data_IF_698252899090
#
_entry.id   IF_698252899090
#
_cell.length_a   1.000
_cell.length_b   1.000
_cell.length_c   1.000
_cell.angle_alpha   90.00
_cell.angle_beta   90.00
_cell.angle_gamma   90.00
#
_symmetry.space_group_name_H-M   'P 1'
#
loop_
_entity.id
_entity.type
_entity.pdbx_description
1 polymer ?
#
# COMPACT_ATOMS: atom_id res chain seq x y z
N UNK A 1 2.23 20.37 -10.56
CA UNK A 1 3.20 19.91 -10.09
C UNK A 1 2.66 18.71 -8.87
N UNK A 2 3.25 16.92 -9.19
CA UNK A 2 2.59 16.67 -8.49
C UNK A 2 3.54 16.14 -6.86
N UNK A 3 3.07 15.53 -5.85
CA UNK A 3 3.25 15.64 -4.75
C UNK A 3 3.33 13.99 -4.22
N UNK A 4 3.29 13.99 -2.99
CA UNK A 4 3.66 12.84 -2.39
C UNK A 4 2.62 12.96 -1.41
N UNK A 5 1.65 12.07 -1.09
CA UNK A 5 0.42 11.80 -0.47
C UNK A 5 1.03 11.67 1.22
N UNK A 6 -0.33 12.13 2.03
CA UNK A 6 0.23 11.60 3.61
C UNK A 6 -0.26 10.06 3.89
N UNK A 7 0.32 9.78 4.74
CA UNK A 7 0.01 8.36 5.48
C UNK A 7 -1.68 8.52 5.56
N UNK A 8 -2.25 9.29 6.43
CA UNK A 8 -3.66 9.56 6.67
C UNK A 8 -4.43 9.68 5.62
N UNK A 9 -4.38 10.00 4.69
CA UNK A 9 -5.17 10.30 3.24
C UNK A 9 -4.91 9.00 2.85
N UNK A 10 -3.59 8.58 2.59
CA UNK A 10 -3.36 7.13 1.35
C UNK A 10 -4.39 6.50 2.33
N UNK A 11 -4.46 6.22 3.17
CA UNK A 11 -5.10 4.95 4.28
C UNK A 11 -6.59 5.16 3.26
N UNK A 12 -6.85 6.34 3.80
CA UNK A 12 -8.18 6.46 3.17
C UNK A 12 -9.05 5.90 1.84
N UNK A 13 -7.89 6.77 1.13
CA UNK A 13 -8.13 6.52 -0.19
C UNK A 13 -7.69 4.65 -0.60
N UNK A 14 -7.00 4.08 0.07
CA UNK A 14 -7.01 2.67 0.00
C UNK A 14 -8.21 1.89 0.13
N UNK A 15 -8.70 2.41 1.55
CA UNK A 15 -10.24 1.22 2.15
C UNK A 15 -11.13 1.66 1.38
N UNK A 16 -11.27 3.07 0.89
CA UNK A 16 -12.75 3.45 0.31
C UNK A 16 -12.34 2.43 -1.24
N UNK A 17 -11.37 2.23 -1.86
CA UNK A 17 -11.19 1.58 -3.12
C UNK A 17 -10.83 -0.06 -2.93
N UNK A 18 -10.37 -0.70 -2.18
CA UNK A 18 -10.29 -1.76 -1.63
C UNK A 18 -11.64 -2.53 -1.29
N UNK A 19 -12.19 -1.60 0.04
CA UNK A 19 -12.94 -2.32 1.00
C UNK A 19 -13.32 -3.70 1.36
N UNK A 20 -13.77 -4.58 1.81
CA UNK A 20 -13.56 -5.83 1.85
C UNK A 20 -12.09 -6.70 1.47
N UNK A 21 -11.53 -6.12 0.23
CA UNK A 21 -10.30 -7.19 -0.13
C UNK A 21 -9.05 -6.56 0.63
N UNK A 22 -9.06 -5.54 1.63
CA UNK A 22 -7.80 -5.96 2.76
C UNK A 22 -8.73 -6.38 4.16
N UNK A 23 -7.49 -7.26 4.49
CA UNK A 23 -7.99 -8.01 5.63
C UNK A 23 -6.86 -7.50 6.57
N UNK A 24 -7.17 -6.99 8.55
CA UNK A 24 -6.48 -6.98 9.31
C UNK A 24 -5.63 -5.58 9.26
N UNK A 25 -4.96 -5.20 9.74
CA UNK A 25 -4.76 -3.93 10.20
C UNK A 25 -3.42 -3.71 9.26
N UNK A 26 -3.29 -2.07 8.62
CA UNK A 26 -2.30 -1.30 7.30
C UNK A 26 -1.47 -0.88 8.70
N UNK A 27 -0.34 -1.19 8.14
CA UNK A 27 1.01 -0.35 9.23
C UNK A 27 1.52 0.41 8.79
N UNK A 28 2.50 1.07 9.21
CA UNK A 28 3.18 1.97 8.39
C UNK A 28 5.10 1.86 8.88
N UNK A 29 6.13 1.80 7.96
CA UNK A 29 7.40 2.05 8.28
C UNK A 29 8.05 2.97 7.78
N UNK A 30 9.38 3.29 8.67
CA UNK A 30 10.32 4.00 8.13
C UNK A 30 10.79 4.00 6.87
N UNK A 31 10.79 4.74 5.64
CA UNK A 31 11.40 4.15 4.87
C UNK A 31 12.94 4.97 4.43
N UNK A 32 13.64 3.22 3.98
CA UNK A 32 14.99 3.09 4.91
C UNK A 32 16.13 3.87 3.70
N UNK A 33 14.99 4.82 2.32
CA UNK A 33 16.16 5.26 1.72
C UNK A 33 15.99 7.02 2.31
N UNK A 34 14.89 7.25 2.74
CA UNK A 34 14.65 8.87 2.76
C UNK A 34 13.84 8.50 4.39
N UNK A 35 14.53 9.11 5.71
CA UNK A 35 13.93 8.87 7.14
C UNK A 35 12.39 9.49 7.45
N UNK A 36 12.09 10.91 6.30
CA UNK A 36 11.13 11.52 6.67
C UNK A 36 9.72 11.12 5.41
N UNK A 37 10.58 9.69 5.17
CA UNK A 37 9.03 9.50 4.80
C UNK A 37 9.04 8.06 5.11
N UNK A 38 7.50 7.59 4.72
CA UNK A 38 6.79 6.56 5.57
C UNK A 38 6.04 5.49 3.94
N UNK A 39 6.31 4.20 4.41
CA UNK A 39 5.57 2.98 3.16
C UNK A 39 4.64 3.00 4.25
N UNK A 40 3.65 2.70 3.72
CA UNK A 40 2.04 2.23 4.44
C UNK A 40 1.31 1.08 3.42
N UNK A 41 1.68 0.26 4.30
CA UNK A 41 1.09 -1.45 4.16
C UNK A 41 -0.17 -1.97 3.92
N UNK A 42 -0.49 -2.67 3.52
CA UNK A 42 -2.23 -3.14 3.40
C UNK A 42 -2.22 -4.98 3.61
N UNK A 43 -2.71 -5.91 3.99
CA UNK A 43 -2.36 -6.89 3.22
C UNK A 43 -4.10 -7.42 2.67
N UNK A 44 -4.02 -7.75 1.55
CA UNK A 44 -5.04 -7.72 0.86
C UNK A 44 -5.16 -9.62 -0.20
N UNK A 45 -6.16 -9.73 -0.56
CA UNK A 45 -6.01 -11.08 -1.18
C UNK A 45 -5.52 -11.17 -2.60
N UNK A 46 -4.73 -12.64 -2.59
CA UNK A 46 -3.88 -12.02 -4.12
C UNK A 46 -4.65 -12.23 -5.19
N UNK A 47 -5.88 -12.71 -5.55
CA UNK A 47 -6.69 -12.81 -6.35
C UNK A 47 -7.04 -10.89 -6.99
N UNK A 48 -6.93 -10.58 -5.82
CA UNK A 48 -7.30 -8.84 -5.89
C UNK A 48 -6.48 -8.13 -6.31
N UNK A 49 -4.79 -8.48 -5.69
CA UNK A 49 -3.92 -7.19 -5.14
C UNK A 49 -3.16 -6.57 -6.73
N UNK A 50 -3.21 -7.23 -7.84
CA UNK A 50 -2.63 -6.50 -9.01
C UNK A 50 -3.81 -5.31 -9.60
N UNK A 51 -5.32 -5.97 -9.28
CA UNK A 51 -6.35 -5.04 -10.26
C UNK A 51 -6.53 -3.81 -9.16
N UNK A 52 -6.28 -4.08 -7.82
CA UNK A 52 -6.59 -3.18 -6.87
C UNK A 52 -5.37 -1.87 -6.60
N UNK A 53 -4.03 -2.47 -6.77
CA UNK A 53 -2.99 -1.78 -6.97
C UNK A 53 -2.98 -0.90 -8.21
N UNK A 54 -3.40 -0.88 -9.49
CA UNK A 54 -3.39 -0.74 -10.60
C UNK A 54 -4.35 0.40 -10.22
N UNK A 55 -5.69 0.34 -9.74
CA UNK A 55 -7.00 1.28 -9.12
C UNK A 55 -6.47 1.76 -8.73
N UNK A 56 -5.80 2.08 -7.24
CA UNK A 56 -5.10 2.72 -6.36
C UNK A 56 -3.74 3.67 -6.61
N UNK A 57 -3.26 3.44 -7.95
CA UNK A 57 -1.98 3.96 -8.64
C UNK A 57 -2.87 5.42 -9.23
N UNK A 58 -4.01 4.70 -10.45
CA UNK A 58 -4.59 5.44 -11.02
C UNK A 58 -5.18 6.60 -10.55
N UNK A 59 -5.92 6.66 -9.04
CA UNK A 59 -6.45 7.28 -8.06
C UNK A 59 -5.24 8.40 -7.94
N UNK A 60 -4.50 7.92 -7.32
CA UNK A 60 -3.23 8.64 -7.21
C UNK A 60 -2.88 10.05 -8.01
N UNK A 61 -2.46 9.13 -9.08
CA UNK A 61 -2.24 9.95 -9.90
C UNK A 61 -3.08 11.17 -10.53
N UNK A 62 -4.31 10.47 -10.96
CA UNK A 62 -5.25 11.37 -11.27
C UNK A 62 -5.23 12.48 -9.65
N UNK A 63 -5.46 12.23 -8.70
CA UNK A 63 -5.84 13.09 -7.89
C UNK A 63 -4.41 13.96 -7.43
N UNK A 64 -3.52 13.90 -8.30
CA UNK A 64 -1.85 14.78 -8.45
C UNK A 64 -0.76 13.95 -7.71
N UNK A 65 -0.95 13.05 -6.83
CA UNK A 65 0.34 12.25 -6.11
C UNK A 65 1.03 11.65 -7.39
N UNK A 66 2.28 11.46 -6.97
CA UNK A 66 3.11 10.51 -7.54
C UNK A 66 3.87 9.14 -7.07
N UNK A 67 3.05 9.09 -6.26
CA UNK A 67 3.19 7.94 -5.50
C UNK A 67 2.96 6.58 -6.03
N UNK A 68 4.20 5.20 -5.79
CA UNK A 68 3.80 4.00 -6.68
C UNK A 68 3.29 3.11 -5.96
N UNK A 69 2.19 2.45 -6.33
CA UNK A 69 1.91 0.93 -5.68
C UNK A 69 2.37 -0.13 -5.70
N UNK A 70 3.02 -0.93 -5.25
CA UNK A 70 3.78 -2.07 -5.18
C UNK A 70 2.89 -3.20 -4.92
N UNK A 71 3.30 -4.52 -5.23
CA UNK A 71 2.35 -5.86 -4.92
C UNK A 71 3.89 -6.66 -4.48
N UNK A 72 3.58 -6.79 -3.38
CA UNK A 72 4.48 -8.35 -3.16
C UNK A 72 3.96 -9.34 -2.19
N UNK A 73 4.05 -10.92 -2.61
CA UNK A 73 3.68 -11.84 -2.63
C UNK A 73 5.06 -12.90 -1.66
N UNK A 74 4.12 -13.17 -0.77
CA UNK A 74 5.31 -13.79 0.28
C UNK A 74 5.31 -15.46 -0.03
N UNK A 75 6.03 -16.13 -0.27
CA UNK A 75 5.57 -17.50 -0.41
C UNK A 75 5.35 -18.09 1.18
N UNK A 76 5.88 -17.30 2.45
CA UNK A 76 5.74 -18.15 3.86
C UNK A 76 5.36 -16.97 4.06
N UNK A 77 4.69 -17.37 5.01
CA UNK A 77 3.99 -16.52 6.26
C UNK A 77 5.15 -16.95 7.28
N UNK A 78 4.81 -16.04 8.36
CA UNK A 78 6.20 -15.57 9.78
C UNK A 78 6.20 -17.09 10.33
N UNK A 79 5.46 -17.79 9.97
CA UNK A 79 5.50 -18.99 10.94
C UNK A 79 6.00 -20.29 9.47
N UNK A 80 7.09 -19.79 8.64
CA UNK A 80 7.34 -20.46 7.85
C UNK A 80 6.37 -21.80 6.91
N UNK A 81 5.43 -21.25 7.20
CA UNK A 81 4.29 -21.88 6.45
C UNK A 81 3.78 -21.59 4.99
N UNK A 82 3.16 -23.10 4.49
CA UNK A 82 3.23 -22.28 3.03
C UNK A 82 1.70 -21.76 2.80
N UNK A 83 1.47 -20.22 2.21
CA UNK A 83 0.50 -19.15 2.25
C UNK A 83 0.76 -18.27 2.55
N UNK A 84 1.80 -17.95 2.04
CA UNK A 84 2.29 -16.29 2.16
C UNK A 84 1.14 -15.28 2.40
N UNK A 85 1.77 -14.47 2.48
CA UNK A 85 0.55 -13.14 2.68
C UNK A 85 1.09 -12.59 1.26
N UNK A 86 0.15 -11.58 0.95
CA UNK A 86 0.07 -10.76 0.07
C UNK A 86 -0.17 -9.20 0.25
N UNK A 87 0.86 -8.71 -0.16
CA UNK A 87 0.47 -6.52 0.32
C UNK A 87 0.62 -5.59 -0.62
N UNK A 88 -0.16 -4.73 -0.50
CA UNK A 88 -0.07 -3.53 -1.32
C UNK A 88 0.80 -2.75 0.10
N UNK A 89 1.63 -1.88 -0.89
CA UNK A 89 2.66 -1.13 -0.66
C UNK A 89 2.82 0.25 -1.06
N UNK A 90 2.82 1.34 -0.51
CA UNK A 90 2.56 2.83 -1.07
C UNK A 90 3.77 3.38 -0.15
N UNK A 91 5.10 3.46 -1.21
CA UNK A 91 5.89 3.81 -0.76
C UNK A 91 5.97 5.77 -0.83
N UNK A 92 6.88 6.21 -0.19
CA UNK A 92 7.18 7.61 -0.33
C UNK A 92 6.04 8.41 0.79
N UNK A 93 5.20 7.95 1.49
CA UNK A 93 4.58 8.98 1.77
C UNK A 93 4.97 9.48 3.19
N UNK A 94 4.24 10.87 3.27
CA UNK A 94 4.55 12.01 4.38
C UNK A 94 3.80 11.79 5.36
N UNK A 95 4.60 11.77 6.80
CA UNK A 95 4.09 11.02 7.44
C UNK A 95 3.09 12.74 7.98
N UNK A 96 1.90 11.94 8.24
CA UNK A 96 0.09 12.91 8.07
C UNK A 96 -0.61 12.40 9.40
#
# INVERSE_FOLDING_TARGET
MQKLINTKLVRKIVRAIAGDNIYGQSYTDINVTNNDLRNVTFFVYEHKAQELAKEIEAMLFIAGYKNKVKVTTSKYNEMGRCGGNTYLRINNCVLG
#
